data_IF_879533320239
#
_entry.id   IF_879533320239
#
_cell.length_a   1.000
_cell.length_b   1.000
_cell.length_c   1.000
_cell.angle_alpha   90.00
_cell.angle_beta   90.00
_cell.angle_gamma   90.00
#
_symmetry.space_group_name_H-M   'P 1'
#
loop_
_entity.id
_entity.type
_entity.pdbx_description
1 polymer ?
#
# COMPACT_ATOMS: atom_id res chain seq x y z
N UNK A 1 -21.90 33.27 30.03
CA UNK A 1 -20.75 32.87 30.60
C UNK A 1 -20.02 32.76 29.37
N UNK A 2 -18.47 32.53 29.14
CA UNK A 2 -17.68 33.05 28.03
C UNK A 2 -17.29 31.76 26.86
N UNK A 3 -18.00 32.10 25.93
CA UNK A 3 -17.21 30.74 24.96
C UNK A 3 -15.54 30.32 25.10
N UNK A 4 -14.90 29.80 25.24
CA UNK A 4 -13.85 29.35 24.87
C UNK A 4 -13.54 28.40 23.78
N UNK A 5 -12.61 28.85 22.52
CA UNK A 5 -12.26 28.09 21.90
C UNK A 5 -11.33 27.67 22.06
N UNK A 6 -10.42 26.46 22.32
CA UNK A 6 -9.16 25.67 22.10
C UNK A 6 -9.37 25.36 20.83
N UNK A 7 -8.68 25.48 19.90
CA UNK A 7 -8.26 25.16 18.90
C UNK A 7 -7.22 23.87 19.18
N UNK A 8 -7.46 22.97 18.08
CA UNK A 8 -6.71 21.74 17.91
C UNK A 8 -5.71 21.69 16.93
N UNK A 9 -4.51 21.73 17.14
CA UNK A 9 -3.42 21.82 16.14
C UNK A 9 -4.13 20.70 14.83
N UNK A 10 -3.48 20.97 13.44
CA UNK A 10 -3.79 20.64 12.28
C UNK A 10 -2.65 19.38 11.97
N UNK A 11 -2.71 17.85 12.36
CA UNK A 11 -1.54 17.26 11.88
C UNK A 11 -1.72 16.95 10.65
N UNK A 12 -0.36 18.12 10.37
CA UNK A 12 0.03 17.36 8.80
C UNK A 12 0.60 16.53 8.60
N UNK A 13 -0.28 15.43 7.83
CA UNK A 13 0.04 14.26 7.19
C UNK A 13 1.09 14.54 6.55
N UNK A 14 2.49 13.97 6.04
CA UNK A 14 3.47 14.32 5.30
C UNK A 14 3.29 12.87 4.70
N UNK A 15 2.06 12.79 3.78
CA UNK A 15 2.68 12.37 2.65
C UNK A 15 3.69 11.96 1.58
N UNK A 16 4.33 11.21 2.04
CA UNK A 16 5.85 10.86 1.13
C UNK A 16 5.30 10.06 -0.39
N UNK A 17 5.27 10.79 -1.29
CA UNK A 17 5.28 10.69 -2.28
C UNK A 17 6.49 9.52 -2.96
N UNK A 18 6.33 8.18 -3.34
CA UNK A 18 7.76 7.76 -3.13
C UNK A 18 7.60 8.13 -5.01
N UNK A 19 8.22 9.13 -4.84
CA UNK A 19 9.32 9.53 -6.37
C UNK A 19 10.65 8.77 -6.75
N UNK A 20 10.45 7.63 -7.48
CA UNK A 20 11.68 7.48 -7.73
C UNK A 20 12.09 8.13 -9.05
N UNK A 21 12.96 9.29 -9.18
CA UNK A 21 13.81 10.11 -9.68
C UNK A 21 14.84 9.03 -10.30
N UNK A 22 14.71 8.53 -11.48
CA UNK A 22 15.76 7.92 -12.38
C UNK A 22 16.53 9.36 -12.47
N UNK A 23 17.70 9.56 -12.25
CA UNK A 23 18.48 10.93 -13.12
C UNK A 23 19.80 9.62 -13.57
N UNK A 24 19.19 9.48 -15.52
CA UNK A 24 20.35 9.37 -16.02
C UNK A 24 21.03 10.35 -16.15
N UNK A 25 22.40 10.42 -15.98
CA UNK A 25 23.50 11.12 -16.29
C UNK A 25 24.03 10.50 -17.21
N UNK A 26 24.45 11.26 -18.68
CA UNK A 26 24.58 10.79 -19.75
C UNK A 26 25.57 12.10 -20.22
N UNK A 27 26.79 12.01 -19.94
CA UNK A 27 27.45 12.91 -20.62
C UNK A 27 28.40 12.50 -22.17
N UNK A 28 27.62 12.78 -23.20
CA UNK A 28 28.82 12.50 -24.57
C UNK A 28 28.69 14.04 -25.39
N UNK A 29 29.95 14.63 -25.17
CA UNK A 29 30.07 15.67 -26.30
C UNK A 29 31.32 16.42 -27.00
N UNK A 30 31.77 15.28 -28.07
CA UNK A 30 33.10 15.86 -28.62
C UNK A 30 32.66 16.73 -29.31
N UNK A 31 33.98 17.87 -29.80
CA UNK A 31 33.26 19.15 -31.06
C UNK A 31 34.61 19.56 -31.13
N UNK A 32 35.19 19.35 -32.46
CA UNK A 32 36.70 19.58 -32.91
C UNK A 32 35.92 20.91 -34.36
N UNK A 33 36.92 22.05 -34.35
CA UNK A 33 36.78 22.72 -35.05
C UNK A 33 37.75 24.05 -35.17
N UNK A 34 39.01 23.68 -36.32
CA UNK A 34 39.83 24.54 -36.70
C UNK A 34 39.23 25.57 -37.85
N UNK A 35 40.46 26.58 -37.81
CA UNK A 35 41.20 27.06 -38.71
C UNK A 35 41.67 28.38 -39.02
N UNK A 36 43.17 28.33 -39.45
CA UNK A 36 43.59 29.74 -40.03
C UNK A 36 44.07 31.19 -39.03
N UNK A 37 44.83 31.71 -39.35
CA UNK A 37 46.26 31.58 -40.28
C UNK A 37 47.23 33.09 -39.54
N UNK A 38 48.43 33.07 -40.40
CA UNK A 38 49.79 33.56 -40.90
C UNK A 38 50.66 34.30 -39.75
N UNK A 39 51.80 33.53 -39.79
CA UNK A 39 53.29 34.26 -39.89
C UNK A 39 53.83 35.72 -39.32
N UNK A 40 54.35 35.13 -39.14
CA UNK A 40 55.94 36.13 -38.99
C UNK A 40 56.82 36.44 -38.05
N UNK A 41 57.62 36.34 -37.78
CA UNK A 41 59.14 36.73 -37.31
C UNK A 41 59.63 37.68 -35.74
N UNK A 42 60.59 36.75 -35.23
CA UNK A 42 61.36 38.10 -34.23
C UNK A 42 61.74 37.63 -33.33
N UNK A 43 63.03 37.63 -33.42
CA UNK A 43 64.19 37.05 -32.18
C UNK A 43 63.77 37.78 -30.75
N UNK A 44 64.06 37.12 -29.88
CA UNK A 44 65.00 37.58 -28.13
C UNK A 44 64.20 37.79 -27.12
N UNK A 45 63.70 37.23 -25.94
CA UNK A 45 63.88 37.60 -24.77
C UNK A 45 62.88 37.05 -23.59
N UNK A 46 63.35 36.40 -22.35
CA UNK A 46 63.42 36.68 -21.28
C UNK A 46 62.19 35.37 -20.94
N UNK A 47 62.10 34.98 -19.85
CA UNK A 47 62.03 33.74 -18.98
C UNK A 47 60.71 34.57 -18.10
N UNK A 48 59.34 33.59 -18.83
CA UNK A 48 58.34 33.36 -18.17
C UNK A 48 57.88 32.13 -17.55
N UNK A 49 58.45 31.20 -16.66
CA UNK A 49 57.50 30.24 -16.19
C UNK A 49 56.44 30.68 -15.64
N UNK A 50 55.55 30.27 -16.12
CA UNK A 50 54.37 30.18 -15.86
C UNK A 50 53.96 28.80 -15.18
N UNK A 51 53.98 28.43 -14.53
CA UNK A 51 53.45 27.03 -13.72
C UNK A 51 52.41 27.46 -13.81
N UNK A 52 51.40 26.40 -14.71
CA UNK A 52 50.43 26.08 -14.50
C UNK A 52 50.23 25.29 -12.94
N UNK A 53 49.01 25.88 -12.48
CA UNK A 53 48.96 25.23 -11.13
C UNK A 53 48.50 24.01 -11.29
N UNK A 54 49.38 23.16 -10.79
CA UNK A 54 49.02 21.49 -10.49
C UNK A 54 48.00 21.35 -10.26
N UNK A 55 46.60 20.41 -11.27
CA UNK A 55 45.51 20.03 -10.72
C UNK A 55 45.81 19.66 -9.35
N UNK A 56 44.93 20.11 -8.47
CA UNK A 56 44.67 19.33 -6.84
C UNK A 56 43.77 18.42 -7.24
N UNK A 57 44.66 17.33 -6.95
CA UNK A 57 44.08 15.68 -6.87
C UNK A 57 43.42 15.17 -5.37
N UNK A 58 42.28 15.09 -4.84
CA UNK A 58 41.93 14.90 -3.90
C UNK A 58 42.31 12.95 -3.54
N UNK A 59 42.12 12.68 -2.78
CA UNK A 59 42.07 11.01 -2.09
C UNK A 59 40.25 10.26 -2.79
N UNK A 60 40.40 9.49 -2.54
CA UNK A 60 38.75 8.84 -3.02
C UNK A 60 38.05 9.12 -1.82
N UNK A 61 38.86 8.94 -0.27
CA UNK A 61 38.25 9.52 0.40
C UNK A 61 37.60 11.12 1.04
N UNK A 62 37.93 12.12 -0.03
CA UNK A 62 37.96 13.32 -0.36
C UNK A 62 37.10 13.76 -1.23
N UNK A 63 36.95 14.95 -1.28
CA UNK A 63 35.99 15.67 -2.79
C UNK A 63 36.60 17.34 -2.75
N UNK A 64 36.92 17.53 -3.81
CA UNK A 64 37.70 18.81 -4.02
C UNK A 64 36.12 19.99 -3.87
N UNK A 65 36.95 21.07 -2.83
CA UNK A 65 36.27 22.05 -2.46
C UNK A 65 36.62 23.66 -2.76
N UNK A 66 36.55 24.31 -3.98
CA UNK A 66 37.60 25.70 -3.58
C UNK A 66 38.93 25.28 -3.17
N UNK A 67 39.63 24.53 -4.47
CA UNK A 67 40.96 24.38 -4.16
C UNK A 67 41.56 23.63 -3.21
N UNK A 68 40.69 23.10 -2.21
CA UNK A 68 41.09 22.53 -1.17
C UNK A 68 40.17 21.44 -0.81
N UNK A 69 41.20 19.95 -0.07
CA UNK A 69 40.39 18.34 -0.13
C UNK A 69 39.51 18.57 0.49
N UNK A 70 38.55 18.13 1.16
CA UNK A 70 37.96 18.21 2.20
C UNK A 70 37.32 16.33 2.45
N UNK A 71 37.43 15.97 3.48
CA UNK A 71 36.82 14.84 3.61
C UNK A 71 35.42 14.28 3.51
N UNK A 72 34.97 13.61 2.82
CA UNK A 72 33.94 13.08 2.99
C UNK A 72 33.15 12.75 4.03
N UNK A 73 31.94 12.46 4.02
CA UNK A 73 31.15 12.07 5.64
C UNK A 73 31.12 10.56 5.57
N UNK A 74 31.10 10.06 6.62
CA UNK A 74 30.43 8.51 6.30
C UNK A 74 29.34 8.35 7.04
N UNK A 75 28.41 7.75 5.99
CA UNK A 75 27.24 7.33 6.70
C UNK A 75 26.85 6.62 7.69
N UNK A 76 25.32 6.69 8.63
CA UNK A 76 24.93 5.84 9.18
C UNK A 76 23.80 4.97 8.95
N UNK A 77 23.27 4.18 9.10
CA UNK A 77 22.11 3.38 9.17
C UNK A 77 21.79 2.09 10.50
N UNK A 78 20.82 1.75 10.58
CA UNK A 78 20.36 1.27 12.06
C UNK A 78 19.73 -0.32 11.26
N UNK A 79 20.65 -1.09 11.70
CA UNK A 79 20.17 -2.62 10.77
C UNK A 79 18.79 -2.73 10.83
N UNK A 80 18.46 -3.86 9.71
CA UNK A 80 17.14 -4.48 9.53
C UNK A 80 17.23 -5.35 11.29
N UNK A 81 15.78 -5.32 11.92
CA UNK A 81 15.54 -6.38 12.63
C UNK A 81 14.05 -7.63 12.09
N UNK A 82 15.07 -8.48 11.55
CA UNK A 82 14.36 -9.56 11.28
C UNK A 82 15.29 -10.84 11.60
N UNK A 83 13.87 -11.46 12.57
CA UNK A 83 14.63 -12.56 13.43
C UNK A 83 14.80 -13.99 12.13
N UNK A 84 13.95 -14.31 11.12
CA UNK A 84 14.18 -15.25 10.55
C UNK A 84 13.77 -14.42 9.06
N UNK A 85 13.53 -15.58 7.92
CA UNK A 85 12.74 -16.27 6.97
C UNK A 85 11.59 -17.43 6.86
N UNK A 86 10.74 -17.07 6.27
CA UNK A 86 10.23 -18.49 6.01
C UNK A 86 9.85 -19.11 4.37
N UNK A 87 10.64 -20.27 4.24
CA UNK A 87 10.93 -21.30 3.26
C UNK A 87 9.62 -20.65 2.18
N UNK A 88 9.54 -20.20 0.95
CA UNK A 88 8.52 -19.98 -0.16
C UNK A 88 7.65 -18.60 0.21
N UNK A 89 8.09 -17.73 1.14
CA UNK A 89 7.78 -16.57 1.32
C UNK A 89 8.39 -15.24 0.68
N UNK A 90 7.64 -14.59 0.50
CA UNK A 90 8.66 -13.28 -0.09
C UNK A 90 8.39 -11.53 0.92
N UNK A 91 9.30 -10.77 0.84
CA UNK A 91 9.74 -9.79 1.86
C UNK A 91 10.26 -8.49 1.10
N UNK A 92 9.76 -7.46 1.45
CA UNK A 92 9.82 -6.48 0.92
C UNK A 92 10.97 -6.03 2.16
N UNK A 93 11.98 -5.59 1.62
CA UNK A 93 13.43 -5.39 2.38
C UNK A 93 14.08 -3.45 2.23
N UNK A 94 13.60 -2.82 2.74
CA UNK A 94 13.78 -1.42 2.55
C UNK A 94 14.58 -1.30 4.36
N UNK A 95 16.20 -0.04 3.36
CA UNK A 95 16.72 0.17 4.42
C UNK A 95 17.34 1.50 3.70
N UNK A 96 17.39 2.61 4.63
CA UNK A 96 17.96 4.01 4.36
C UNK A 96 19.27 4.17 5.29
N UNK A 97 20.47 4.44 4.96
CA UNK A 97 20.62 5.88 5.62
C UNK A 97 20.41 7.04 6.44
N UNK A 98 21.13 7.13 7.11
CA UNK A 98 20.97 8.90 8.04
C UNK A 98 20.83 9.73 7.31
N UNK A 99 21.00 9.49 6.17
CA UNK A 99 21.31 10.41 4.72
C UNK A 99 20.25 10.56 3.79
N UNK A 100 18.91 9.66 4.37
CA UNK A 100 17.46 9.12 3.59
C UNK A 100 18.41 8.50 2.04
N UNK A 101 19.37 7.70 1.88
CA UNK A 101 20.15 7.08 0.80
C UNK A 101 19.34 5.78 1.01
N UNK A 102 19.06 5.00 -0.05
CA UNK A 102 18.43 3.69 -0.01
C UNK A 102 19.65 3.14 -0.46
N UNK A 103 19.23 1.90 0.07
CA UNK A 103 20.72 0.33 0.21
C UNK A 103 20.23 -0.24 -1.11
N UNK A 104 21.08 -1.09 -1.73
CA UNK A 104 21.07 -2.25 -3.01
C UNK A 104 21.06 -3.29 -1.90
N UNK A 105 20.56 -4.26 -2.00
CA UNK A 105 20.30 -5.68 -1.21
C UNK A 105 21.01 -6.48 -2.21
N UNK A 106 21.94 -7.48 -2.61
CA UNK A 106 22.21 -8.57 -3.13
C UNK A 106 22.54 -10.10 -2.38
N UNK A 107 22.06 -11.46 -3.38
CA UNK A 107 22.32 -12.56 -1.97
C UNK A 107 23.55 -12.92 -2.67
N UNK A 108 23.95 -13.31 -1.54
CA UNK A 108 25.48 -13.96 -1.74
C UNK A 108 25.57 -15.77 -1.47
N UNK A 109 23.83 -16.22 -1.23
CA UNK A 109 23.73 -17.39 -1.03
C UNK A 109 22.19 -17.21 -1.62
N UNK A 110 22.49 -17.68 -3.28
CA UNK A 110 21.59 -17.32 -4.40
C UNK A 110 20.88 -18.93 -4.35
N UNK A 111 20.98 -19.84 -3.99
CA UNK A 111 20.23 -21.35 -3.82
C UNK A 111 19.20 -21.63 -2.56
N UNK A 112 19.54 -19.83 -1.59
CA UNK A 112 18.54 -20.25 -0.25
C UNK A 112 17.82 -19.28 -0.17
N UNK A 113 18.33 -18.20 -0.78
CA UNK A 113 16.85 -17.06 -0.51
C UNK A 113 18.24 -15.74 -1.81
N UNK A 114 16.83 -15.18 -2.65
CA UNK A 114 17.34 -14.45 -4.04
C UNK A 114 16.83 -13.13 -3.93
N UNK A 115 17.45 -11.77 -4.25
CA UNK A 115 17.21 -10.43 -4.46
C UNK A 115 16.84 -10.32 -5.48
N UNK A 116 15.92 -9.87 -5.83
CA UNK A 116 15.58 -9.14 -6.90
C UNK A 116 14.21 -7.84 -7.11
N UNK A 117 14.55 -7.31 -8.17
CA UNK A 117 13.44 -5.84 -8.11
C UNK A 117 12.74 -5.43 -7.06
N UNK A 118 13.37 -5.48 -5.79
CA UNK A 118 13.34 -4.71 -4.36
C UNK A 118 12.45 -5.32 -3.80
N UNK A 119 12.56 -7.07 -4.11
CA UNK A 119 11.92 -7.93 -2.83
C UNK A 119 13.16 -8.84 -3.10
N UNK A 120 13.04 -9.76 -1.65
CA UNK A 120 13.44 -10.94 -0.88
C UNK A 120 12.75 -12.20 -1.33
N UNK A 121 13.07 -13.40 -2.27
CA UNK A 121 12.50 -14.60 -2.18
C UNK A 121 13.32 -15.70 -1.43
N UNK A 122 12.29 -16.43 -0.23
CA UNK A 122 13.19 -17.30 0.88
C UNK A 122 12.93 -18.24 -0.01
N UNK A 123 14.42 -19.41 -0.89
CA UNK A 123 13.97 -20.34 -1.76
C UNK A 123 14.22 -21.56 -0.90
N UNK A 124 15.21 -21.65 -0.21
CA UNK A 124 14.87 -22.86 0.63
C UNK A 124 15.66 -22.52 1.84
N UNK A 125 15.51 -23.98 3.07
CA UNK A 125 16.04 -23.85 4.45
C UNK A 125 18.21 -23.65 4.40
N UNK A 126 17.99 -22.66 4.99
CA UNK A 126 19.93 -22.33 5.63
C UNK A 126 19.72 -20.87 5.76
N UNK A 127 20.96 -20.82 5.78
CA UNK A 127 21.58 -19.27 5.50
C UNK A 127 21.49 -18.05 4.91
N UNK A 128 20.82 -17.37 4.45
CA UNK A 128 19.85 -16.47 3.71
C UNK A 128 21.22 -15.43 3.84
N UNK A 129 22.56 -14.93 3.00
CA UNK A 129 23.54 -14.26 3.09
C UNK A 129 23.56 -12.75 2.33
N UNK A 130 23.06 -11.77 2.70
CA UNK A 130 22.45 -10.74 1.98
C UNK A 130 24.03 -9.64 2.16
N UNK A 131 24.49 -9.26 1.05
CA UNK A 131 25.08 -8.14 0.91
C UNK A 131 24.73 -6.65 0.66
N UNK A 132 24.77 -5.86 1.83
CA UNK A 132 24.60 -4.45 1.47
C UNK A 132 25.16 -3.17 0.99
N UNK A 133 24.83 -2.47 -0.01
CA UNK A 133 25.49 -1.85 -0.65
C UNK A 133 25.25 -0.48 -0.69
N UNK A 134 25.66 0.98 -0.22
CA UNK A 134 25.49 1.84 -0.77
C UNK A 134 26.56 3.07 -1.23
N UNK A 135 26.44 2.99 -2.33
CA UNK A 135 27.58 3.57 -3.40
C UNK A 135 27.93 5.23 -2.54
N UNK A 136 27.60 6.11 -1.71
CA UNK A 136 28.06 7.31 -0.73
C UNK A 136 27.27 7.95 -2.52
N UNK A 137 28.19 9.60 -2.21
CA UNK A 137 27.47 10.63 -3.10
C UNK A 137 29.40 11.37 -3.02
N UNK A 138 29.20 12.63 -4.10
CA UNK A 138 30.70 13.06 -3.91
C UNK A 138 31.03 13.53 -3.07
N UNK A 139 30.04 13.64 -1.74
CA UNK A 139 30.41 13.72 -0.08
C UNK A 139 30.11 13.18 0.93
N UNK A 140 29.85 11.77 0.71
CA UNK A 140 29.41 10.92 1.43
C UNK A 140 29.68 9.69 0.96
N UNK A 141 30.90 9.21 1.78
CA UNK A 141 31.35 7.91 1.80
C UNK A 141 30.71 6.51 1.60
N UNK A 142 30.62 5.46 0.64
CA UNK A 142 29.92 4.30 0.06
C UNK A 142 30.02 3.54 1.94
N UNK A 143 28.88 2.70 1.93
CA UNK A 143 28.23 1.81 3.37
C UNK A 143 28.32 0.53 2.35
N UNK A 144 29.48 -0.55 2.94
CA UNK A 144 28.96 -2.12 2.55
C UNK A 144 29.10 -2.79 4.20
N UNK A 145 28.02 -3.48 3.89
CA UNK A 145 27.38 -4.38 4.72
C UNK A 145 27.23 -6.00 4.70
N UNK A 146 27.00 -6.89 5.76
CA UNK A 146 26.82 -8.16 5.18
C UNK A 146 25.31 -7.97 6.21
N UNK A 147 24.58 -8.92 5.72
CA UNK A 147 23.83 -9.56 7.08
C UNK A 147 22.91 -11.14 6.35
N UNK A 148 23.34 -11.27 7.62
CA UNK A 148 22.53 -13.08 7.70
C UNK A 148 21.52 -13.40 8.38
N UNK A 149 20.67 -14.24 7.81
CA UNK A 149 19.46 -14.33 8.49
C UNK A 149 19.03 -15.88 7.95
N UNK A 150 18.39 -16.74 9.16
CA UNK A 150 18.00 -18.39 8.84
C UNK A 150 17.01 -18.31 8.45
N UNK A 151 16.88 -18.71 7.31
CA UNK A 151 15.46 -19.16 6.26
C UNK A 151 14.86 -20.49 7.25
N UNK A 152 14.02 -21.02 7.55
CA UNK A 152 13.40 -21.72 8.05
C UNK A 152 12.38 -22.45 7.54
N UNK A 153 12.01 -23.63 7.91
CA UNK A 153 10.16 -24.50 6.98
C UNK A 153 9.66 -23.87 7.90
N UNK A 154 8.87 -23.42 6.82
CA UNK A 154 7.32 -22.33 6.74
C UNK A 154 6.40 -23.01 7.83
N UNK A 155 5.84 -24.80 8.12
CA UNK A 155 5.58 -24.70 8.95
C UNK A 155 6.58 -25.01 10.47
N UNK A 156 7.35 -24.22 10.80
CA UNK A 156 7.97 -24.01 12.72
C UNK A 156 7.34 -23.08 12.67
N UNK A 157 6.37 -22.09 11.96
CA UNK A 157 5.81 -21.30 12.52
C UNK A 157 4.03 -21.79 12.08
N UNK A 158 3.59 -23.04 12.38
CA UNK A 158 2.29 -23.23 11.89
C UNK A 158 1.34 -22.80 12.93
N UNK A 159 2.20 -22.38 14.55
CA UNK A 159 1.25 -22.44 15.76
C UNK A 159 1.59 -20.60 15.85
N UNK A 160 0.70 -20.35 16.48
CA UNK A 160 0.76 -18.48 17.14
C UNK A 160 1.49 -18.80 18.51
N UNK A 161 2.43 -17.86 18.70
CA UNK A 161 2.83 -17.86 20.07
C UNK A 161 3.21 -16.32 20.18
N UNK A 162 2.43 -15.67 20.89
CA UNK A 162 2.31 -14.02 21.33
C UNK A 162 3.32 -14.00 22.17
N UNK A 163 4.77 -14.84 23.26
CA UNK A 163 5.50 -14.38 23.72
C UNK A 163 7.09 -14.46 22.89
N UNK A 164 6.69 -15.57 22.19
CA UNK A 164 7.96 -15.98 21.19
C UNK A 164 8.05 -14.69 19.78
N UNK A 165 6.81 -14.23 20.10
CA UNK A 165 6.59 -13.18 18.80
C UNK A 165 6.54 -13.86 17.20
N UNK A 166 5.85 -15.36 17.63
CA UNK A 166 5.44 -16.53 16.33
C UNK A 166 4.21 -16.30 15.96
N UNK A 167 4.14 -15.04 14.72
CA UNK A 167 2.65 -14.67 14.46
C UNK A 167 2.06 -16.01 14.12
N UNK A 168 2.47 -17.51 13.93
CA UNK A 168 1.28 -18.16 12.94
C UNK A 168 1.30 -18.04 11.64
N UNK A 169 0.61 -19.52 11.29
CA UNK A 169 0.16 -19.04 9.49
C UNK A 169 -1.47 -19.84 9.65
N UNK A 170 -2.22 -18.43 8.80
CA UNK A 170 -4.03 -19.20 8.61
C UNK A 170 -4.03 -20.50 8.09
N UNK A 171 -5.04 -20.96 8.45
CA UNK A 171 -5.41 -22.32 8.20
C UNK A 171 -6.61 -22.03 6.39
N UNK A 172 -5.94 -23.68 5.94
CA UNK A 172 -6.50 -23.27 4.49
C UNK A 172 -8.06 -22.56 4.55
N UNK A 173 -9.14 -23.21 5.48
CA UNK A 173 -10.66 -22.56 5.75
C UNK A 173 -10.54 -21.16 5.70
N UNK A 174 -9.33 -20.64 6.69
CA UNK A 174 -9.77 -19.27 7.17
C UNK A 174 -9.25 -18.42 5.13
N UNK A 175 -7.99 -19.10 4.84
CA UNK A 175 -7.48 -18.43 3.21
C UNK A 175 -8.85 -18.36 1.95
N UNK A 176 -9.51 -20.00 2.38
CA UNK A 176 -10.71 -20.03 1.33
C UNK A 176 -11.86 -18.94 1.94
N UNK A 177 -11.95 -18.59 2.91
CA UNK A 177 -13.25 -17.86 3.41
C UNK A 177 -12.55 -16.47 3.25
N UNK A 178 -11.91 -16.09 3.32
CA UNK A 178 -10.96 -14.65 3.05
C UNK A 178 -11.38 -14.78 1.33
N UNK A 179 -10.88 -15.17 0.82
CA UNK A 179 -10.46 -14.87 -0.62
C UNK A 179 -11.97 -14.96 -1.81
N UNK A 180 -12.73 -16.32 -0.97
CA UNK A 180 -13.88 -16.24 -1.55
C UNK A 180 -15.14 -14.89 -1.21
N UNK A 181 -15.36 -14.72 0.26
CA UNK A 181 -15.75 -13.57 0.75
C UNK A 181 -15.70 -12.25 -0.34
N UNK A 182 -14.11 -12.01 -0.73
CA UNK A 182 -13.41 -10.96 -1.61
C UNK A 182 -14.00 -11.26 -2.80
N UNK A 183 -13.98 -12.26 -3.29
CA UNK A 183 -14.49 -12.42 -4.60
C UNK A 183 -16.02 -12.53 -5.24
N UNK A 184 -16.69 -13.04 -3.74
CA UNK A 184 -18.03 -12.49 -3.71
C UNK A 184 -18.49 -11.08 -3.74
N UNK A 185 -18.08 -10.46 -3.10
CA UNK A 185 -18.19 -8.76 -2.98
C UNK A 185 -17.74 -8.59 -4.37
N UNK A 186 -16.61 -8.85 -5.15
CA UNK A 186 -15.84 -8.41 -6.33
C UNK A 186 -16.78 -8.67 -7.63
N UNK A 187 -17.73 -9.43 -7.31
CA UNK A 187 -18.35 -10.12 -8.53
C UNK A 187 -19.75 -9.11 -8.62
N UNK A 188 -20.20 -8.50 -7.54
CA UNK A 188 -21.32 -7.56 -7.18
C UNK A 188 -20.85 -6.16 -8.11
N UNK A 189 -19.59 -6.28 -8.15
CA UNK A 189 -19.25 -4.62 -9.02
C UNK A 189 -18.56 -5.29 -10.42
N UNK A 190 -18.91 -6.53 -10.98
CA UNK A 190 -18.54 -7.09 -12.09
C UNK A 190 -16.95 -6.75 -12.10
N UNK A 191 -15.88 -6.44 -10.87
CA UNK A 191 -14.27 -6.76 -10.85
C UNK A 191 -14.32 -8.09 -10.91
N UNK A 192 -12.66 -8.27 -11.76
CA UNK A 192 -12.01 -9.53 -12.01
C UNK A 192 -11.61 -10.18 -10.91
N UNK A 193 -11.48 -11.26 -10.60
CA UNK A 193 -11.24 -12.13 -9.60
C UNK A 193 -9.95 -11.80 -8.66
N UNK A 194 -9.37 -11.71 -7.61
CA UNK A 194 -8.19 -11.61 -6.99
C UNK A 194 -7.93 -13.21 -6.77
N UNK A 195 -6.29 -13.34 -6.99
CA UNK A 195 -5.93 -14.43 -6.57
C UNK A 195 -5.45 -14.26 -4.74
N UNK A 196 -5.41 -15.73 -3.99
CA UNK A 196 -4.67 -16.02 -2.96
C UNK A 196 -3.22 -15.58 -3.23
N UNK A 197 -2.36 -14.65 -2.17
CA UNK A 197 -0.65 -14.54 -2.67
C UNK A 197 0.13 -14.82 -1.86
N UNK A 198 0.41 -16.49 -1.23
CA UNK A 198 0.92 -17.80 -0.01
C UNK A 198 2.23 -16.55 -0.12
N UNK A 199 2.59 -15.96 -0.89
CA UNK A 199 3.96 -15.35 -0.50
C UNK A 199 4.46 -14.42 0.31
N UNK A 200 3.27 -13.84 0.67
CA UNK A 200 2.88 -12.59 1.25
C UNK A 200 2.77 -12.68 2.73
N UNK A 201 2.10 -14.21 3.25
CA UNK A 201 1.34 -14.86 4.25
C UNK A 201 1.75 -14.30 5.67
N UNK A 202 3.18 -14.36 5.91
CA UNK A 202 3.99 -14.50 6.32
C UNK A 202 4.10 -12.51 6.98
N UNK A 203 4.25 -11.88 6.28
CA UNK A 203 4.35 -10.36 6.46
C UNK A 203 2.84 -9.77 6.93
N UNK A 204 2.00 -10.44 6.29
CA UNK A 204 0.50 -10.44 7.10
C UNK A 204 0.29 -10.56 8.22
N UNK A 205 1.01 -11.82 8.82
CA UNK A 205 0.84 -12.08 9.85
C UNK A 205 1.80 -11.69 11.04
N UNK A 206 2.84 -11.52 10.83
CA UNK A 206 3.08 -10.50 11.68
C UNK A 206 3.10 -8.94 12.06
N UNK A 207 2.24 -8.52 10.29
CA UNK A 207 1.87 -7.12 10.69
C UNK A 207 0.24 -6.73 11.83
N UNK A 208 -0.27 -8.20 11.79
CA UNK A 208 -1.26 -8.59 12.44
C UNK A 208 -1.19 -8.81 13.94
N UNK A 209 0.37 -9.39 14.08
CA UNK A 209 1.25 -9.82 15.47
C UNK A 209 1.31 -8.65 16.21
N UNK A 210 1.84 -7.52 15.43
CA UNK A 210 2.20 -6.24 15.85
C UNK A 210 0.88 -5.32 16.52
N UNK A 211 -0.73 -5.29 15.44
CA UNK A 211 -1.61 -5.14 16.18
C UNK A 211 -2.14 -5.28 17.44
N UNK A 212 -2.18 -6.79 17.45
CA UNK A 212 -2.71 -7.85 18.18
C UNK A 212 -1.89 -7.48 20.05
N UNK A 213 -0.50 -7.72 19.93
CA UNK A 213 0.30 -7.67 21.16
C UNK A 213 0.80 -6.75 21.62
N UNK A 214 0.34 -5.06 21.00
CA UNK A 214 0.17 -4.15 21.56
C UNK A 214 -1.14 -3.06 21.56
N UNK A 215 -2.29 -3.82 21.41
CA UNK A 215 -3.43 -3.46 21.59
C UNK A 215 -3.94 -1.76 20.79
N UNK A 216 -3.24 -2.10 20.03
CA UNK A 216 -3.50 -0.65 18.79
C UNK A 216 -3.12 -0.81 17.95
N UNK A 217 -3.63 0.30 16.90
CA UNK A 217 -3.36 0.24 15.55
C UNK A 217 -2.33 1.24 14.52
N UNK A 218 -2.10 0.87 13.77
CA UNK A 218 -0.88 2.13 13.17
C UNK A 218 -0.31 1.76 11.70
N UNK A 219 -0.46 1.94 10.88
CA UNK A 219 0.55 1.64 9.58
C UNK A 219 1.92 2.05 9.92
N UNK A 220 2.14 2.58 10.95
CA UNK A 220 3.88 2.96 11.03
C UNK A 220 3.85 2.56 12.31
N UNK A 221 4.06 1.49 12.45
CA UNK A 221 4.49 1.19 14.02
C UNK A 221 5.87 1.49 14.41
N UNK A 222 6.23 2.07 15.69
CA UNK A 222 7.67 2.08 16.00
C UNK A 222 8.53 0.72 16.53
N UNK A 223 9.65 1.46 16.28
CA UNK A 223 10.44 0.25 16.75
C UNK A 223 10.59 -0.27 18.58
N UNK A 224 9.60 0.49 19.05
CA UNK A 224 9.65 0.44 20.22
C UNK A 224 8.27 -0.54 20.99
N UNK A 225 7.33 -1.21 19.75
CA UNK A 225 6.59 -2.00 20.00
C UNK A 225 7.05 -3.36 20.11
N UNK A 226 5.85 -3.94 21.03
CA UNK A 226 6.80 -5.70 21.42
C UNK A 226 6.21 -6.51 20.16
N UNK A 227 7.29 -7.16 19.76
CA UNK A 227 7.12 -7.86 18.86
C UNK A 227 7.71 -7.28 17.49
N UNK A 228 7.87 -6.07 17.17
CA UNK A 228 8.35 -5.41 16.04
C UNK A 228 9.55 -5.98 15.30
N UNK A 229 9.22 -6.01 14.15
CA UNK A 229 10.16 -6.66 12.95
C UNK A 229 10.20 -5.53 12.17
N UNK A 230 10.63 -5.84 11.20
CA UNK A 230 10.58 -4.70 9.92
C UNK A 230 10.13 -5.45 8.96
N UNK A 231 9.63 -6.59 9.14
CA UNK A 231 8.76 -7.12 7.85
C UNK A 231 7.22 -6.97 8.64
N UNK A 232 6.79 -6.94 9.55
CA UNK A 232 5.71 -6.64 10.51
C UNK A 232 5.26 -4.93 9.98
N UNK A 233 6.69 -4.23 10.16
CA UNK A 233 6.40 -3.11 9.62
C UNK A 233 6.09 -2.78 8.18
N UNK A 234 6.93 -3.17 7.51
CA UNK A 234 6.38 -3.22 5.83
C UNK A 234 4.47 -3.43 6.11
N UNK A 235 4.38 -4.64 6.30
CA UNK A 235 3.52 -5.31 6.26
C UNK A 235 1.80 -4.48 6.67
N UNK A 236 2.47 -3.69 7.87
CA UNK A 236 1.49 -2.64 8.64
C UNK A 236 1.45 -1.56 7.13
N UNK A 237 2.58 -1.33 6.86
CA UNK A 237 2.28 0.16 6.06
C UNK A 237 2.27 -0.38 4.85
N UNK A 238 1.98 -1.96 4.00
CA UNK A 238 1.29 -1.89 3.14
C UNK A 238 -0.17 -2.40 2.64
N UNK A 239 -0.99 -2.33 3.91
CA UNK A 239 -2.03 -3.37 4.23
C UNK A 239 -3.29 -2.49 4.90
N UNK A 240 -4.61 -3.24 4.04
CA UNK A 240 -5.59 -2.99 4.59
C UNK A 240 -5.09 -3.32 6.55
N UNK A 241 -5.63 -2.32 7.34
CA UNK A 241 -5.26 -2.76 8.85
C UNK A 241 -6.54 -3.17 9.51
N UNK A 242 -7.03 -3.79 10.17
CA UNK A 242 -7.94 -4.17 11.32
C UNK A 242 -7.56 -4.42 12.88
N UNK A 243 -8.39 -3.78 13.28
CA UNK A 243 -8.27 -3.78 15.10
C UNK A 243 -9.54 -3.85 15.44
N UNK A 244 -9.72 -5.32 16.64
CA UNK A 244 -10.48 -5.14 16.95
C UNK A 244 -10.79 -5.50 18.32
N UNK A 245 -11.53 -4.77 19.86
CA UNK A 245 -11.69 -5.45 20.71
C UNK A 245 -12.67 -6.24 21.15
N UNK A 246 -12.83 -7.42 21.57
CA UNK A 246 -13.97 -8.20 22.17
C UNK A 246 -13.99 -8.36 22.92
N UNK A 247 -14.94 -8.29 24.02
CA UNK A 247 -15.52 -8.52 24.96
C UNK A 247 -16.65 -9.73 25.80
N UNK A 248 -16.66 -10.28 24.30
CA UNK A 248 -17.30 -11.39 24.32
C UNK A 248 -16.75 -12.91 23.68
N UNK A 249 -17.19 -14.12 23.84
CA UNK A 249 -16.65 -14.86 22.90
C UNK A 249 -17.16 -14.72 21.06
N UNK A 250 -15.69 -14.70 20.30
CA UNK A 250 -16.29 -14.55 19.09
C UNK A 250 -16.45 -15.33 18.46
N UNK A 251 -17.41 -16.19 18.35
CA UNK A 251 -17.98 -17.46 17.73
C UNK A 251 -18.37 -17.82 16.12
N UNK A 252 -18.12 -16.29 15.74
CA UNK A 252 -18.45 -16.37 13.94
C UNK A 252 -17.78 -15.22 13.62
N UNK A 253 -16.80 -14.59 14.37
CA UNK A 253 -15.84 -13.53 13.88
C UNK A 253 -14.88 -14.35 13.07
N UNK A 254 -14.03 -13.83 11.90
CA UNK A 254 -13.27 -14.33 10.94
C UNK A 254 -13.06 -13.10 10.00
N UNK A 255 -12.41 -13.72 9.46
CA UNK A 255 -11.49 -13.39 7.91
C UNK A 255 -12.67 -12.87 6.96
N UNK A 256 -13.96 -13.27 7.00
CA UNK A 256 -14.97 -12.88 6.19
C UNK A 256 -15.32 -11.47 6.72
N UNK A 257 -15.60 -11.42 8.25
CA UNK A 257 -16.19 -10.20 8.88
C UNK A 257 -15.31 -8.88 8.82
N UNK A 258 -13.48 -9.25 9.29
CA UNK A 258 -12.54 -8.24 9.00
C UNK A 258 -12.70 -7.60 7.15
N UNK A 259 -13.19 -8.48 6.47
CA UNK A 259 -13.20 -8.00 5.02
C UNK A 259 -14.45 -7.12 5.20
N UNK A 260 -15.56 -7.66 5.72
CA UNK A 260 -17.28 -6.66 5.52
C UNK A 260 -16.61 -5.39 6.36
N UNK A 261 -15.79 -5.02 6.93
CA UNK A 261 -15.57 -4.31 7.92
C UNK A 261 -14.44 -2.85 7.23
N UNK A 262 -13.91 -3.83 6.82
CA UNK A 262 -12.53 -2.97 5.69
C UNK A 262 -13.88 -2.63 4.53
N UNK A 263 -14.49 -3.10 3.62
CA UNK A 263 -15.67 -2.77 3.09
C UNK A 263 -16.24 -1.86 3.44
N UNK A 264 -17.08 -1.41 5.28
CA UNK A 264 -18.25 -0.88 4.99
C UNK A 264 -17.49 0.77 5.73
N UNK A 265 -16.15 0.42 6.26
CA UNK A 265 -15.49 1.46 6.78
C UNK A 265 -16.30 2.15 8.07
N UNK A 266 -17.03 1.30 8.78
CA UNK A 266 -17.63 1.69 9.82
C UNK A 266 -16.43 2.12 10.98
N UNK A 267 -17.17 3.13 11.77
CA UNK A 267 -15.85 4.04 12.73
C UNK A 267 -14.33 4.44 11.81
N UNK A 268 -14.29 4.08 10.49
CA UNK A 268 -13.22 4.71 9.42
C UNK A 268 -13.27 6.40 9.38
N UNK A 269 -12.16 7.13 9.05
CA UNK A 269 -12.29 8.49 8.71
C UNK A 269 -12.21 8.95 7.59
N UNK A 270 -11.75 7.41 6.68
CA UNK A 270 -11.39 7.27 5.32
C UNK A 270 -11.89 6.12 4.74
N UNK A 271 -12.05 5.77 3.05
CA UNK A 271 -12.46 4.61 2.86
C UNK A 271 -11.29 4.17 1.83
N UNK A 272 -10.21 4.39 2.06
CA UNK A 272 -9.20 3.76 1.68
C UNK A 272 -9.30 2.25 1.75
N UNK A 273 -9.69 1.58 2.79
CA UNK A 273 -9.86 -0.07 2.77
C UNK A 273 -10.79 -0.62 1.75
N UNK A 274 -12.01 0.23 1.72
CA UNK A 274 -12.80 -0.14 0.49
C UNK A 274 -11.98 0.12 -1.18
N UNK A 275 -11.42 1.60 -1.03
CA UNK A 275 -11.34 1.67 -2.33
C UNK A 275 -9.92 0.24 -2.84
N UNK A 276 -9.13 0.24 -1.45
CA UNK A 276 -8.40 -1.25 -2.47
C UNK A 276 -9.22 -1.87 -2.41
N UNK A 277 -9.96 -2.88 -1.95
CA UNK A 277 -10.95 -3.78 -2.24
C UNK A 277 -11.91 -3.86 -3.30
N UNK A 278 -12.21 -2.46 -3.71
CA UNK A 278 -12.87 -2.45 -5.08
C UNK A 278 -11.71 -1.94 -6.30
N UNK A 279 -10.65 -2.00 -5.86
CA UNK A 279 -9.72 -1.61 -7.37
C UNK A 279 -9.98 -2.65 -8.71
N UNK A 280 -10.39 -2.63 -9.26
CA UNK A 280 -9.81 -2.79 -10.50
C UNK A 280 -8.46 -3.70 -10.72
N UNK A 281 -7.55 -3.02 -10.49
CA UNK A 281 -6.55 -3.41 -10.51
C UNK A 281 -5.71 -4.43 -9.42
N UNK A 282 -6.48 -4.52 -8.91
CA UNK A 282 -5.80 -5.91 -7.35
C UNK A 282 -6.09 -7.07 -8.82
N UNK A 283 -5.10 -7.48 -8.23
CA UNK A 283 -4.76 -8.57 -8.89
C UNK A 283 -4.73 -10.25 -8.06
N UNK A 284 -4.19 -10.16 -7.09
CA UNK A 284 -3.69 -10.45 -5.93
C UNK A 284 -3.85 -10.11 -4.31
N UNK A 285 -4.15 -10.72 -3.09
CA UNK A 285 -3.86 -10.24 -1.77
C UNK A 285 -3.45 -11.38 -1.33
N UNK A 286 -2.70 -11.14 0.07
CA UNK A 286 -2.73 -12.15 0.90
C UNK A 286 -3.52 -11.60 2.02
N UNK A 287 -3.52 -12.59 3.30
CA UNK A 287 -4.29 -12.40 4.41
C UNK A 287 -3.43 -12.67 5.73
N UNK A 288 -3.51 -11.86 6.93
CA UNK A 288 -3.17 -12.68 8.33
C UNK A 288 -4.15 -12.02 9.03
N UNK A 289 -4.34 -12.71 10.05
CA UNK A 289 -4.94 -12.78 11.42
C UNK A 289 -4.28 -12.91 12.86
N UNK A 290 -4.26 -12.15 14.27
CA UNK A 290 -3.60 -12.85 15.39
C UNK A 290 -4.57 -12.15 16.47
N UNK A 291 -5.10 -13.11 16.93
CA UNK A 291 -5.93 -13.18 18.23
C UNK A 291 -4.84 -13.25 19.42
N UNK A 292 -4.90 -11.97 19.95
CA UNK A 292 -4.26 -12.26 21.81
C UNK A 292 -5.49 -12.38 22.84
N UNK A 293 -5.32 -13.20 23.31
CA UNK A 293 -6.69 -13.51 24.64
C UNK A 293 -5.88 -13.59 25.74
N UNK A 294 -4.30 -12.90 25.67
CA UNK A 294 -3.69 -12.41 26.72
C UNK A 294 -3.39 -10.91 27.33
N UNK A 295 -4.36 -10.84 26.53
CA UNK A 295 -4.39 -9.15 26.29
C UNK A 295 -4.87 -8.32 28.06
N UNK A 296 -4.18 -7.34 28.43
CA UNK A 296 -4.77 -6.55 29.46
C UNK A 296 -6.30 -5.98 29.38
N UNK A 297 -6.52 -5.19 28.27
CA UNK A 297 -7.34 -4.49 27.93
C UNK A 297 -8.80 -5.26 27.94
N UNK A 298 -8.98 -6.40 27.34
CA UNK A 298 -10.23 -7.29 27.12
C UNK A 298 -10.06 -8.36 26.92
N UNK A 299 -10.79 -9.01 26.67
CA UNK A 299 -10.54 -10.83 26.89
C UNK A 299 -9.96 -11.23 25.88
N UNK A 300 -10.31 -11.01 23.89
CA UNK A 300 -9.83 -10.94 23.20
C UNK A 300 -9.54 -9.98 22.24
N UNK A 301 -7.76 -9.33 21.74
CA UNK A 301 -7.96 -8.69 20.58
C UNK A 301 -7.60 -9.27 19.51
N UNK A 302 -8.30 -8.51 18.51
CA UNK A 302 -7.78 -9.26 17.23
C UNK A 302 -7.34 -8.26 16.16
N UNK A 303 -5.48 -8.38 15.88
CA UNK A 303 -4.74 -8.20 14.85
C UNK A 303 -5.25 -8.80 13.40
N UNK A 304 -5.82 -7.91 12.31
CA UNK A 304 -5.88 -8.52 10.79
C UNK A 304 -5.25 -7.61 9.77
N UNK A 305 -4.94 -7.95 8.87
CA UNK A 305 -3.91 -7.22 7.98
C UNK A 305 -3.97 -8.05 6.67
N UNK A 306 -4.56 -6.92 5.61
CA UNK A 306 -5.15 -7.22 4.09
C UNK A 306 -4.04 -6.44 3.00
N UNK A 307 -2.99 -7.58 2.64
CA UNK A 307 -1.60 -6.77 1.41
C UNK A 307 -2.59 -6.09 0.25
N UNK A 308 -2.33 -5.20 0.14
CA UNK A 308 -2.88 -4.31 -1.02
C UNK A 308 -1.82 -3.30 -1.43
N UNK A 309 -0.55 -3.50 -0.93
CA UNK A 309 0.23 -2.35 -1.84
C UNK A 309 1.86 -3.61 -2.32
N UNK A 310 1.64 -3.90 -3.09
CA UNK A 310 2.84 -4.53 -3.87
C UNK A 310 4.14 -3.77 -4.35
N UNK A 311 5.55 -4.04 -4.39
CA UNK A 311 6.43 -3.56 -4.94
C UNK A 311 6.37 -3.56 -6.30
N UNK A 312 5.72 -2.61 -6.79
CA UNK A 312 5.47 -2.87 -8.35
C UNK A 312 6.12 -1.48 -8.40
N UNK A 313 8.07 -1.97 -8.59
CA UNK A 313 8.61 -1.00 -9.08
C UNK A 313 8.74 -1.41 -10.31
N UNK A 314 7.65 -0.96 -11.60
CA UNK A 314 7.82 -0.71 -13.12
C UNK A 314 6.67 -1.20 -13.58
N UNK A 315 5.70 -1.90 -13.08
CA UNK A 315 4.71 -2.44 -14.08
C UNK A 315 3.09 -1.28 -13.72
N UNK A 316 2.81 -1.39 -15.35
CA UNK A 316 1.40 -0.88 -15.46
C UNK A 316 0.60 -1.94 -14.87
N UNK A 317 0.13 -1.74 -14.01
CA UNK A 317 -1.27 -2.31 -13.42
C UNK A 317 -2.11 -2.12 -14.70
N UNK A 318 -2.50 -3.30 -14.98
CA UNK A 318 -3.80 -3.25 -15.90
C UNK A 318 -5.20 -3.74 -15.79
N UNK A 319 -6.35 -3.80 -16.26
CA UNK A 319 -7.49 -4.42 -15.68
C UNK A 319 -8.35 -4.61 -16.61
N UNK A 320 -8.85 -5.82 -16.87
CA UNK A 320 -9.86 -6.11 -18.12
C UNK A 320 -11.36 -5.55 -18.23
N UNK A 321 -11.59 -4.14 -16.98
CA UNK A 321 -12.73 -3.92 -16.68
C UNK A 321 -13.04 -2.97 -17.85
N UNK A 322 -14.31 -2.56 -18.17
CA UNK A 322 -14.81 -1.55 -18.99
C UNK A 322 -14.32 -0.35 -18.50
N UNK A 323 -14.05 0.74 -19.07
CA UNK A 323 -14.24 1.95 -18.48
C UNK A 323 -16.01 2.40 -17.91
N UNK A 324 -15.93 3.04 -17.17
CA UNK A 324 -17.03 3.87 -16.61
C UNK A 324 -17.29 4.13 -15.12
N UNK A 325 -18.25 3.68 -13.95
CA UNK A 325 -18.42 3.77 -12.92
C UNK A 325 -18.06 2.51 -12.32
N UNK A 326 -17.32 2.70 -10.74
CA UNK A 326 -17.40 1.72 -9.72
C UNK A 326 -17.92 2.51 -8.52
N UNK A 327 -18.99 1.81 -8.55
CA UNK A 327 -20.14 2.49 -7.16
C UNK A 327 -19.93 1.33 -5.95
N UNK A 328 -20.12 1.96 -4.59
CA UNK A 328 -20.29 0.91 -3.09
C UNK A 328 -22.18 1.84 -3.18
N UNK A 329 -23.15 1.09 -2.87
CA UNK A 329 -23.52 0.04 -3.26
C UNK A 329 -23.72 -0.12 -5.01
N UNK A 330 -23.48 -0.69 -5.58
CA UNK A 330 -24.11 -1.13 -7.42
C UNK A 330 -24.92 -2.25 -7.42
N UNK A 331 -25.93 -1.67 -8.27
CA UNK A 331 -26.79 -2.95 -8.56
C UNK A 331 -27.52 -3.60 -7.21
N UNK A 332 -27.99 -4.69 -7.08
CA UNK A 332 -28.64 -5.36 -6.46
C UNK A 332 -27.69 -5.88 -5.56
N UNK A 333 -27.35 -5.01 -4.21
CA UNK A 333 -26.15 -5.03 -3.09
C UNK A 333 -26.68 -5.90 -1.90
N UNK A 334 -26.43 -6.91 -1.65
CA UNK A 334 -26.47 -7.60 -0.32
C UNK A 334 -26.33 -6.86 1.41
N UNK A 335 -27.15 -6.61 2.22
CA UNK A 335 -27.30 -5.89 3.16
C UNK A 335 -26.05 -6.43 4.48
N UNK A 336 -25.70 -7.23 4.31
CA UNK A 336 -24.56 -8.14 4.86
C UNK A 336 -23.30 -7.46 4.59
N UNK A 337 -23.40 -7.00 3.37
CA UNK A 337 -22.00 -6.21 2.73
C UNK A 337 -22.72 -4.43 3.11
N UNK A 338 -23.42 -4.05 3.78
CA UNK A 338 -23.36 -2.30 3.66
C UNK A 338 -24.10 -1.93 4.85
N UNK A 339 -24.40 -0.80 5.22
CA UNK A 339 -24.40 0.13 6.49
C UNK A 339 -24.68 1.17 5.40
N UNK A 340 -26.60 1.26 6.45
CA UNK A 340 -26.80 2.97 5.67
C UNK A 340 -26.12 4.39 6.13
N UNK A 341 -25.70 4.21 7.34
CA UNK A 341 -24.80 5.16 8.06
C UNK A 341 -23.25 5.34 7.75
N UNK A 342 -23.29 4.33 7.50
CA UNK A 342 -21.60 4.56 6.21
C UNK A 342 -22.06 5.33 4.73
N UNK A 343 -20.63 6.33 4.16
CA UNK A 343 -20.56 6.89 3.25
C UNK A 343 -20.67 5.98 2.37
N UNK A 344 -21.50 6.30 1.06
CA UNK A 344 -21.59 5.95 -0.41
C UNK A 344 -20.79 6.49 -1.12
N UNK A 345 -20.24 5.43 -1.90
CA UNK A 345 -18.83 5.79 -2.83
C UNK A 345 -19.31 5.20 -4.00
N UNK A 346 -18.01 6.42 -5.36
CA UNK A 346 -17.66 6.27 -6.42
C UNK A 346 -16.54 6.47 -6.88
N UNK A 347 -15.92 5.79 -7.96
CA UNK A 347 -14.71 6.36 -8.69
C UNK A 347 -15.06 6.29 -10.06
N UNK A 348 -14.76 6.25 -10.81
CA UNK A 348 -14.27 6.71 -12.50
C UNK A 348 -13.03 5.55 -13.08
N UNK A 349 -13.82 4.91 -13.21
CA UNK A 349 -12.54 4.02 -14.28
C UNK A 349 -12.21 4.55 -16.05
N UNK A 350 -11.20 5.24 -16.22
CA UNK A 350 -11.39 6.04 -18.08
C UNK A 350 -10.04 5.33 -18.13
N UNK A 351 -8.80 4.92 -17.97
CA UNK A 351 -7.92 4.27 -18.41
C UNK A 351 -7.77 2.47 -17.56
N UNK A 352 -7.96 1.88 -17.96
CA UNK A 352 -7.83 0.15 -17.81
C UNK A 352 -6.21 0.12 -18.01
N UNK A 353 -5.84 0.67 -18.41
CA UNK A 353 -4.36 0.24 -19.11
C UNK A 353 -3.34 0.49 -18.14
N UNK A 354 -3.88 1.81 -16.89
CA UNK A 354 -2.81 2.60 -16.37
C UNK A 354 -3.30 3.10 -15.04
N UNK A 355 -3.63 1.79 -13.98
CA UNK A 355 -3.92 2.94 -12.56
C UNK A 355 -3.54 4.14 -12.16
N UNK A 356 -2.78 4.94 -12.52
CA UNK A 356 -2.15 6.41 -12.76
C UNK A 356 -2.70 7.60 -12.94
N UNK A 357 -3.40 6.52 -14.55
CA UNK A 357 -3.77 7.35 -15.60
C UNK A 357 -5.33 7.89 -14.75
N UNK A 358 -5.99 7.53 -14.01
CA UNK A 358 -6.94 7.62 -13.28
C UNK A 358 -6.67 8.57 -12.47
N UNK A 359 -5.77 9.12 -12.50
CA UNK A 359 -5.59 10.44 -11.39
C UNK A 359 -6.22 12.00 -12.43
N UNK A 360 -6.63 12.14 -13.43
CA UNK A 360 -7.07 13.07 -14.23
C UNK A 360 -8.60 13.22 -14.14
N UNK A 361 -8.99 12.30 -13.29
CA UNK A 361 -10.71 12.50 -13.04
C UNK A 361 -11.09 13.71 -11.96
N UNK A 362 -11.77 14.60 -12.35
CA UNK A 362 -11.78 15.63 -11.19
C UNK A 362 -13.12 15.94 -11.01
N UNK A 363 -13.46 15.84 -9.57
CA UNK A 363 -15.31 15.91 -9.15
C UNK A 363 -15.69 17.22 -8.60
N UNK A 364 -14.28 18.47 -9.62
CA UNK A 364 -14.97 19.28 -8.16
C UNK A 364 -15.81 20.17 -8.60
N UNK A 365 -16.24 20.04 -10.17
CA UNK A 365 -17.37 20.55 -10.77
C UNK A 365 -18.71 19.68 -10.92
N UNK A 366 -18.41 18.66 -10.55
CA UNK A 366 -19.25 17.11 -10.39
C UNK A 366 -20.82 17.47 -9.51
N UNK A 367 -22.21 17.55 -10.18
CA UNK A 367 -22.82 17.59 -9.39
C UNK A 367 -24.34 16.37 -9.64
N UNK A 368 -24.17 15.66 -7.86
CA UNK A 368 -25.17 14.44 -7.66
C UNK A 368 -26.33 15.07 -7.40
N UNK A 369 -27.19 13.50 -8.09
CA UNK A 369 -28.12 13.48 -7.66
C UNK A 369 -28.58 12.11 -7.52
N UNK A 370 -29.54 11.81 -6.91
CA UNK A 370 -30.20 10.67 -6.44
C UNK A 370 -31.50 10.46 -5.93
N UNK A 371 -32.38 9.48 -6.92
CA UNK A 371 -33.36 9.74 -7.18
C UNK A 371 -34.44 8.34 -7.12
N UNK A 372 -35.07 8.17 -5.83
CA UNK A 372 -35.93 7.24 -6.06
C UNK A 372 -37.11 6.83 -6.97
N UNK A 373 -36.56 5.39 -7.72
CA UNK A 373 -37.20 5.02 -9.08
C UNK A 373 -38.67 4.98 -8.88
N UNK A 374 -39.16 4.57 -8.13
CA UNK A 374 -40.93 4.05 -7.92
C UNK A 374 -41.82 5.36 -7.89
N UNK A 375 -41.25 6.61 -7.02
CA UNK A 375 -41.89 7.53 -7.08
C UNK A 375 -41.67 9.09 -7.80
N UNK A 376 -40.43 8.63 -8.25
CA UNK A 376 -39.41 10.15 -8.73
C UNK A 376 -38.77 10.85 -7.80
N UNK A 377 -38.93 10.76 -6.14
CA UNK A 377 -38.39 11.51 -5.33
C UNK A 377 -36.93 11.81 -5.69
N UNK A 378 -36.58 12.61 -5.07
CA UNK A 378 -35.18 13.19 -5.31
C UNK A 378 -34.53 13.32 -4.18
N UNK A 379 -33.69 12.57 -3.45
CA UNK A 379 -33.25 12.45 -2.27
C UNK A 379 -32.42 13.85 -1.76
N UNK A 380 -31.86 14.47 -0.30
CA UNK A 380 -31.11 15.24 0.07
C UNK A 380 -29.98 14.42 0.37
N UNK A 381 -28.99 15.09 -0.36
CA UNK A 381 -27.71 14.48 -0.10
C UNK A 381 -26.52 15.61 1.35
N UNK A 382 -26.01 15.02 1.41
CA UNK A 382 -25.14 15.46 2.21
C UNK A 382 -23.70 14.95 2.68
N UNK A 383 -23.04 15.62 2.99
CA UNK A 383 -21.34 15.10 3.56
C UNK A 383 -20.27 14.93 1.94
N UNK A 384 -21.11 15.37 1.12
CA UNK A 384 -19.98 15.57 -0.59
C UNK A 384 -18.71 15.70 0.16
N UNK A 385 -17.49 14.42 -0.05
CA UNK A 385 -16.43 14.67 -0.43
C UNK A 385 -16.01 13.63 -1.74
N UNK A 386 -14.44 14.82 -1.78
CA UNK A 386 -14.16 13.65 -3.25
C UNK A 386 -12.50 14.27 -2.91
N UNK A 387 -11.94 13.52 -3.66
CA UNK A 387 -10.37 13.22 -3.76
C UNK A 387 -9.77 12.37 -4.73
N UNK A 388 -8.39 12.58 -4.85
CA UNK A 388 -7.78 12.22 -5.90
C UNK A 388 -6.21 11.65 -5.20
N UNK A 389 -6.22 11.38 -4.19
CA UNK A 389 -5.22 10.84 -3.15
C UNK A 389 -5.21 9.53 -3.16
N UNK A 390 -3.91 8.73 -4.10
CA UNK A 390 -3.73 7.94 -4.52
C UNK A 390 -3.39 6.56 -3.16
N UNK A 391 -4.62 5.43 -2.77
CA UNK A 391 -4.52 4.76 -1.95
C UNK A 391 -4.11 3.70 -2.87
N UNK A 392 -3.00 3.32 -3.04
CA UNK A 392 -2.52 2.14 -3.59
C UNK A 392 -3.05 1.52 -5.12
N UNK A 393 -4.06 1.88 -5.64
CA UNK A 393 -4.66 1.29 -6.18
C UNK A 393 -5.94 2.23 -7.65
N UNK A 394 -6.94 2.94 -6.75
CA UNK A 394 -7.77 4.03 -7.54
C UNK A 394 -7.66 5.24 -6.99
N UNK A 395 -7.27 6.57 -7.37
CA UNK A 395 -6.96 7.41 -7.14
C UNK A 395 -8.13 8.22 -6.89
N UNK A 396 -8.96 8.22 -7.57
CA UNK A 396 -10.44 8.99 -8.01
C UNK A 396 -11.31 8.72 -6.70
N UNK A 397 -12.13 9.60 -6.00
CA UNK A 397 -13.29 9.11 -5.04
C UNK A 397 -14.39 10.31 -5.10
N UNK A 398 -15.63 9.61 -4.99
CA UNK A 398 -16.63 11.01 -4.27
C UNK A 398 -17.43 9.99 -3.89
N UNK A 399 -17.53 10.56 -2.49
CA UNK A 399 -18.22 9.93 -1.56
C UNK A 399 -19.09 10.85 -0.77
N UNK A 400 -20.39 10.33 -0.48
CA UNK A 400 -21.64 11.13 -0.29
C UNK A 400 -22.66 10.01 0.88
N UNK A 401 -23.49 10.98 1.56
CA UNK A 401 -24.17 10.28 2.22
C UNK A 401 -26.13 10.81 1.94
N UNK A 402 -26.88 10.23 2.51
CA UNK A 402 -27.97 10.47 2.20
C UNK A 402 -29.34 9.78 3.36
N UNK A 403 -30.05 9.90 4.03
CA UNK A 403 -30.46 9.62 5.44
C UNK A 403 -31.93 8.57 5.20
N UNK A 404 -32.39 9.66 4.10
CA UNK A 404 -33.78 8.38 3.56
C UNK A 404 -33.34 7.29 3.11
N UNK A 405 -32.51 5.94 3.22
CA UNK A 405 -32.12 5.52 2.10
C UNK A 405 -33.02 4.37 2.82
N UNK A 406 -34.10 3.81 2.24
CA UNK A 406 -35.02 2.47 2.39
C UNK A 406 -34.42 1.34 1.96
N UNK A 407 -34.99 -0.03 2.48
CA UNK A 407 -34.05 -0.77 2.11
C UNK A 407 -35.14 -1.66 0.61
N UNK A 408 -34.68 -2.92 -0.53
CA UNK A 408 -35.44 -3.10 -1.04
C UNK A 408 -36.06 -2.19 -2.29
N UNK A 409 -35.53 -0.90 -2.19
CA UNK A 409 -35.57 0.48 -2.91
C UNK A 409 -34.71 0.57 -4.31
N UNK A 410 -35.00 0.89 -5.05
CA UNK A 410 -34.08 1.42 -6.38
C UNK A 410 -33.81 2.49 -6.15
N UNK A 411 -32.49 3.24 -6.11
CA UNK A 411 -32.34 4.41 -6.39
C UNK A 411 -31.05 4.80 -7.66
N UNK A 412 -32.34 5.86 -8.24
CA UNK A 412 -31.12 6.04 -9.54
C UNK A 412 -30.17 7.29 -9.25
N UNK A 413 -28.86 7.33 -9.55
CA UNK A 413 -27.65 7.93 -9.17
C UNK A 413 -27.25 8.75 -10.51
N UNK A 414 -27.10 10.08 -10.54
CA UNK A 414 -26.78 10.97 -11.64
C UNK A 414 -25.52 11.73 -11.36
N UNK A 415 -24.03 11.85 -11.85
CA UNK A 415 -23.46 12.27 -11.68
C UNK A 415 -22.69 13.72 -12.92
N UNK A 416 -23.41 14.68 -12.75
CA UNK A 416 -22.85 15.56 -14.07
C UNK A 416 -21.49 16.31 -13.92
N UNK A 417 -20.65 16.44 -15.02
CA UNK A 417 -20.31 17.01 -15.10
C UNK A 417 -18.71 17.19 -14.18
N UNK A 418 -18.13 15.39 -14.45
CA UNK A 418 -16.75 15.19 -13.91
C UNK A 418 -16.17 15.57 -15.09
N UNK A 419 -14.96 15.71 -14.80
CA UNK A 419 -13.79 16.57 -15.48
C UNK A 419 -12.69 15.24 -15.83
N UNK A 420 -12.89 14.73 -17.27
CA UNK A 420 -12.14 13.81 -17.27
C UNK A 420 -10.75 14.85 -18.58
N UNK A 421 -9.77 14.36 -18.12
CA UNK A 421 -8.41 15.54 -18.69
C UNK A 421 -9.54 16.94 -19.35
N UNK A 422 -9.77 17.38 -18.23
CA UNK A 422 -10.34 18.49 -18.96
C UNK A 422 -11.48 18.88 -19.21
N UNK A 423 -12.52 17.77 -20.21
CA UNK A 423 -13.37 17.18 -20.42
C UNK A 423 -14.81 17.42 -19.91
N UNK A 424 -16.10 18.09 -19.17
CA UNK A 424 -17.35 17.17 -18.93
C UNK A 424 -17.66 15.92 -19.51
N UNK A 425 -18.07 15.41 -18.48
CA UNK A 425 -18.49 14.01 -18.82
C UNK A 425 -19.98 13.77 -17.66
N UNK A 426 -20.77 12.59 -18.59
CA UNK A 426 -21.91 12.84 -17.38
C UNK A 426 -22.07 11.01 -17.37
N UNK A 427 -21.92 10.78 -15.44
CA UNK A 427 -21.83 8.87 -15.65
C UNK A 427 -23.39 8.87 -14.69
N UNK A 428 -23.55 8.06 -14.87
CA UNK A 428 -25.00 7.14 -14.43
C UNK A 428 -25.32 5.51 -13.64
N UNK A 429 -25.34 5.36 -12.59
CA UNK A 429 -25.62 4.31 -12.01
C UNK A 429 -26.90 4.03 -11.40
N UNK A 430 -27.69 2.50 -10.91
CA UNK A 430 -28.45 2.54 -9.85
C UNK A 430 -27.90 1.54 -8.96
N UNK A 431 -29.04 1.59 -7.81
CA UNK A 431 -28.53 0.11 -6.56
C UNK A 431 -29.45 0.12 -6.08
N UNK A 432 -29.90 -1.31 -5.64
CA UNK A 432 -31.02 -1.87 -4.41
C UNK A 432 -29.99 -2.35 -3.84
N UNK A 433 -30.55 -2.11 -2.25
CA UNK A 433 -29.73 -2.72 -0.65
C UNK A 433 -30.94 -3.39 -0.60
N UNK A 434 -30.31 -4.81 -0.62
CA UNK A 434 -30.92 -6.26 -0.60
C UNK A 434 -31.28 -7.00 0.46
N UNK A 435 -32.60 -6.73 1.57
CA UNK A 435 -32.34 -7.31 3.00
C UNK A 435 -32.49 -8.61 3.10
N UNK A 436 -33.01 -9.57 2.25
CA UNK A 436 -33.77 -10.52 2.00
C UNK A 436 -32.66 -11.46 2.01
N UNK A 437 -31.44 -11.13 1.88
CA UNK A 437 -30.42 -12.58 1.23
C UNK A 437 -29.80 -13.07 2.62
N UNK A 438 -30.49 -13.51 3.86
CA UNK A 438 -29.87 -14.16 4.59
C UNK A 438 -30.75 -15.74 4.44
N UNK A 439 -31.64 -15.73 4.19
CA UNK A 439 -32.47 -16.81 4.47
C UNK A 439 -32.62 -18.23 3.39
N UNK A 440 -31.62 -17.83 2.63
CA UNK A 440 -31.63 -18.89 1.61
C UNK A 440 -30.83 -20.89 1.94
N UNK A 441 -30.25 -20.06 3.34
CA UNK A 441 -29.80 -21.55 3.98
C UNK A 441 -30.62 -22.60 4.71
N UNK A 442 -32.01 -22.48 5.39
CA UNK A 442 -32.25 -23.28 6.13
C UNK A 442 -34.05 -23.71 5.57
N UNK A 443 -33.80 -23.94 4.31
CA UNK A 443 -34.88 -25.12 4.23
C UNK A 443 -34.19 -26.00 2.90
N UNK A 444 -33.59 -26.73 3.26
CA UNK A 444 -33.26 -28.17 2.58
C UNK A 444 -34.41 -29.13 3.27
N UNK A 445 -35.48 -29.36 2.67
CA UNK A 445 -36.38 -29.92 3.42
C UNK A 445 -35.99 -31.29 3.45
N UNK A 446 -36.65 -31.77 5.08
CA UNK A 446 -36.91 -32.84 5.54
C UNK A 446 -37.50 -33.48 3.99
N UNK A 447 -37.67 -34.21 3.44
CA UNK A 447 -38.86 -34.99 3.24
C UNK A 447 -38.21 -36.43 3.50
N UNK A 448 -38.59 -37.01 4.70
CA UNK A 448 -38.87 -38.77 4.46
C UNK A 448 -40.52 -39.23 4.07
N UNK A 449 -40.11 -40.50 3.02
CA UNK A 449 -41.31 -41.25 2.70
C UNK A 449 -40.87 -42.58 2.22
N UNK A 450 -41.02 -43.19 3.05
CA UNK A 450 -41.11 -45.08 2.64
C UNK A 450 -39.60 -45.85 1.91
#
# INVERSE_FOLDING_TARGET
MKHSKTGIPSITTSTLMLVISMAMVGCGGGGSGGNTGSNSGGTDGVNDGGTSPQPVTCSETQYLQEGICKNKTAQRFKPLLVSRFLKGQAYQLNLKTDQDLTFSFSSQSPNICDFEQGELKALDVGKCTLKLTQAGTSQLLPVNSTMVVDVIEAHAEEHKDLNACHAGRPSEAERQLFINTLNEIRALHNLPKVRYDHAYEDQMMQASMLLAVNEKTSHYPDRTWRCFSDIGYQGASTSNLNFVQAYQPLASYGADTHLINWLIEKNSTSIGHRRHILSPFLSKTAYGEVSNTEAKSVPTILGAAMKVVYPYASQTLSTTMPKGVIAYPYHVYPKKFFSKNEPLSLSILVNPQNVYANNTVDFSQAKLTVTRRDNQHIQTISNIQYDNISYGLVANNLQFHFSAMEYNVIYDVQVQNVLVDGKAENYTYWFKVDDQSSEQRSSGESSNDI
#
